data_IF_277364677776
#
_entry.id   IF_277364677776
#
_cell.length_a   1.000
_cell.length_b   1.000
_cell.length_c   1.000
_cell.angle_alpha   90.00
_cell.angle_beta   90.00
_cell.angle_gamma   90.00
#
_symmetry.space_group_name_H-M   'P 1'
#
loop_
_entity.id
_entity.type
_entity.pdbx_description
1 polymer ?
#
# COMPACT_ATOMS: atom_id res chain seq x y z
N UNK A 1 -8.41 26.92 25.34
CA UNK A 1 -8.24 26.68 24.23
C UNK A 1 -8.27 25.66 23.46
N UNK A 2 -9.27 25.58 22.41
CA UNK A 2 -10.07 24.22 22.09
C UNK A 2 -9.30 23.41 21.61
N UNK A 3 -9.75 22.49 21.89
CA UNK A 3 -8.91 20.97 21.16
C UNK A 3 -9.59 20.70 20.07
N UNK A 4 -10.45 21.21 18.77
CA UNK A 4 -10.64 20.85 18.45
C UNK A 4 -9.82 20.76 16.47
N UNK A 5 -8.90 20.93 16.96
CA UNK A 5 -8.11 21.01 15.61
C UNK A 5 -6.24 20.11 15.99
N UNK A 6 -6.48 19.27 16.58
CA UNK A 6 -5.43 18.65 17.01
C UNK A 6 -5.48 17.32 16.13
N UNK A 7 -4.97 17.22 15.10
CA UNK A 7 -4.78 15.76 14.35
C UNK A 7 -3.61 14.84 15.08
N UNK A 8 -4.21 14.25 16.09
CA UNK A 8 -3.62 12.93 16.36
C UNK A 8 -3.21 11.68 15.32
N UNK A 9 -1.73 12.12 15.06
CA UNK A 9 -0.95 10.61 13.65
C UNK A 9 -0.83 9.15 14.71
N UNK A 10 -1.92 8.60 15.44
CA UNK A 10 -1.28 7.17 16.10
C UNK A 10 0.16 6.46 15.82
N UNK A 11 0.71 6.50 16.09
CA UNK A 11 2.01 5.55 15.61
C UNK A 11 1.83 4.25 16.54
N UNK A 12 1.70 3.07 16.65
CA UNK A 12 2.12 1.99 17.25
C UNK A 12 3.47 1.04 16.97
N UNK A 13 4.38 0.33 18.03
CA UNK A 13 5.21 0.30 17.85
C UNK A 13 5.90 -0.87 17.51
N UNK A 14 4.08 -1.75 16.53
CA UNK A 14 4.38 -2.63 15.53
C UNK A 14 4.28 -2.12 14.22
N UNK A 15 5.02 -2.67 13.55
CA UNK A 15 4.76 -2.29 11.70
C UNK A 15 3.90 -2.78 11.60
N UNK A 16 2.96 -1.74 10.18
CA UNK A 16 1.79 -1.97 9.62
C UNK A 16 2.04 -3.07 8.71
N UNK A 17 1.52 -4.22 8.11
CA UNK A 17 1.47 -4.91 7.13
C UNK A 17 1.01 -4.40 6.05
N UNK A 18 2.12 -4.33 5.07
CA UNK A 18 1.50 -4.04 3.59
C UNK A 18 0.54 -4.59 2.82
N UNK A 19 0.88 -5.81 2.79
CA UNK A 19 0.40 -6.93 1.81
C UNK A 19 -1.62 -6.80 2.32
N UNK A 20 -2.36 -6.78 1.09
CA UNK A 20 -3.60 -7.16 1.87
C UNK A 20 -4.17 -6.02 2.31
N UNK A 21 -3.75 -4.39 2.49
CA UNK A 21 -3.94 -3.60 3.60
C UNK A 21 -4.78 -2.21 2.55
N UNK A 22 -5.86 -2.13 2.40
CA UNK A 22 -6.21 -1.29 1.45
C UNK A 22 -6.24 0.53 2.18
N UNK A 23 -6.31 0.15 3.31
CA UNK A 23 -5.82 1.19 4.43
C UNK A 23 -4.75 1.89 4.20
N UNK A 24 -4.31 1.11 3.96
CA UNK A 24 -2.21 1.87 4.42
C UNK A 24 -2.15 2.94 2.84
N UNK A 25 -2.77 2.97 1.87
CA UNK A 25 -2.19 4.10 0.97
C UNK A 25 -3.42 5.30 1.19
N UNK A 26 -4.27 4.86 1.80
CA UNK A 26 -5.58 6.08 2.41
C UNK A 26 -5.05 6.74 3.55
N UNK A 27 -4.36 6.02 4.12
CA UNK A 27 -3.87 6.40 5.86
C UNK A 27 -2.55 7.04 5.33
N UNK A 28 -1.67 7.04 4.22
CA UNK A 28 -0.43 7.84 4.12
C UNK A 28 -0.27 8.93 3.00
N UNK A 29 -1.57 9.05 2.68
CA UNK A 29 -2.08 9.77 1.41
C UNK A 29 -3.91 10.66 1.83
N UNK A 30 -3.86 11.42 2.82
CA UNK A 30 -5.24 11.76 3.33
C UNK A 30 -5.55 12.67 1.81
N UNK A 31 -4.27 13.29 1.44
CA UNK A 31 -4.85 14.26 0.38
C UNK A 31 -4.81 14.07 -0.92
N UNK A 32 -5.06 12.57 -1.29
CA UNK A 32 -4.91 12.01 -2.48
C UNK A 32 -6.22 10.74 -2.91
N UNK A 33 -6.34 10.29 -1.40
CA UNK A 33 -7.53 9.38 -1.04
C UNK A 33 -8.68 10.09 -0.03
N UNK A 34 -9.03 11.18 -0.81
CA UNK A 34 -9.94 11.76 0.39
C UNK A 34 -11.05 10.81 0.52
N UNK A 35 -11.45 10.56 2.06
CA UNK A 35 -12.44 10.60 3.03
C UNK A 35 -12.12 8.63 3.14
N UNK A 36 -10.70 8.23 2.23
CA UNK A 36 -10.40 6.82 2.70
C UNK A 36 -10.60 5.93 1.11
N UNK A 37 -11.81 6.62 0.50
CA UNK A 37 -11.91 5.91 -0.49
C UNK A 37 -11.53 5.88 -1.95
N UNK A 38 -11.37 5.47 -2.95
CA UNK A 38 -10.46 4.95 -4.27
C UNK A 38 -9.11 4.86 -4.41
N UNK A 39 -9.12 3.95 -3.21
CA UNK A 39 -7.56 3.05 -2.76
C UNK A 39 -7.53 2.08 -3.95
N UNK A 40 -6.40 1.63 -3.98
CA UNK A 40 -6.16 -0.05 -4.54
C UNK A 40 -6.46 -1.40 -3.92
N UNK A 41 -7.07 -2.19 -4.40
CA UNK A 41 -7.08 -3.81 -3.38
C UNK A 41 -8.52 -3.67 -2.59
N UNK A 42 -9.37 -2.14 -3.05
CA UNK A 42 -10.79 -2.27 -2.35
C UNK A 42 -11.92 -3.39 -2.47
N UNK A 43 -12.00 -4.11 -1.86
CA UNK A 43 -12.81 -5.27 -1.67
C UNK A 43 -14.03 -4.94 -1.69
N UNK A 44 -14.29 -3.78 -1.57
CA UNK A 44 -15.61 -3.18 -1.66
C UNK A 44 -15.99 -2.78 -3.70
N UNK A 45 -14.82 -2.96 -4.42
CA UNK A 45 -15.50 -2.37 -5.31
C UNK A 45 -16.09 -3.62 -6.80
N UNK A 46 -16.83 -3.45 -7.33
CA UNK A 46 -17.84 -4.50 -8.06
C UNK A 46 -16.75 -5.21 -8.64
N UNK A 47 -16.11 -4.65 -9.72
CA UNK A 47 -14.69 -4.83 -10.33
C UNK A 47 -13.76 -5.30 -9.83
N UNK A 48 -13.42 -6.27 -10.04
CA UNK A 48 -11.85 -6.48 -9.35
C UNK A 48 -10.74 -5.97 -10.15
N UNK A 49 -9.68 -5.18 -10.03
CA UNK A 49 -8.75 -4.25 -10.65
C UNK A 49 -7.62 -4.98 -10.06
N UNK A 50 -6.31 -5.02 -10.90
CA UNK A 50 -5.25 -5.60 -10.39
C UNK A 50 -4.36 -4.28 -9.79
N UNK A 51 -3.97 -4.11 -8.61
CA UNK A 51 -3.00 -3.55 -8.01
C UNK A 51 -2.35 -2.29 -9.03
N UNK A 52 -1.33 -3.57 -10.17
CA UNK A 52 -0.75 -2.71 -11.13
C UNK A 52 -1.70 -1.76 -12.22
N UNK A 53 -3.21 -2.41 -12.47
CA UNK A 53 -3.96 -1.60 -13.41
C UNK A 53 -4.26 -0.21 -13.15
N UNK A 54 -4.67 -0.58 -12.00
CA UNK A 54 -5.06 0.48 -11.12
C UNK A 54 -4.06 1.62 -10.50
N UNK A 55 -3.25 1.25 -10.08
CA UNK A 55 -1.89 2.21 -9.84
C UNK A 55 -1.97 3.23 -11.52
N UNK A 56 -1.47 2.22 -12.58
CA UNK A 56 -1.64 3.13 -13.71
C UNK A 56 -2.45 4.09 -13.92
N UNK A 57 -3.58 3.91 -14.29
CA UNK A 57 -4.71 4.47 -13.94
C UNK A 57 -4.74 5.78 -13.18
N UNK A 58 -4.24 5.67 -12.02
CA UNK A 58 -4.00 6.83 -11.04
C UNK A 58 -3.02 7.91 -11.48
N UNK A 59 -1.73 7.34 -12.09
CA UNK A 59 -0.72 8.00 -12.51
C UNK A 59 -1.13 8.65 -13.57
N UNK A 60 -2.21 7.89 -14.46
CA UNK A 60 -2.69 8.62 -15.62
C UNK A 60 -3.88 9.86 -15.04
N UNK A 61 -4.01 9.70 -14.24
CA UNK A 61 -5.62 10.39 -13.72
C UNK A 61 -5.32 12.20 -14.25
N UNK A 62 -6.65 12.66 -14.55
CA UNK A 62 -7.04 13.95 -15.21
C UNK A 62 -5.78 15.17 -14.81
N UNK A 63 -6.23 15.12 -13.59
CA UNK A 63 -6.13 16.25 -12.28
C UNK A 63 -4.44 15.81 -11.93
N UNK A 64 -3.58 15.25 -12.77
CA UNK A 64 -2.18 14.57 -11.92
C UNK A 64 -1.81 14.81 -11.16
N UNK A 65 -2.98 14.44 -10.11
CA UNK A 65 -2.44 15.16 -8.42
C UNK A 65 -1.26 13.74 -8.07
N UNK A 66 -1.92 12.34 -8.61
CA UNK A 66 -1.16 11.51 -8.43
C UNK A 66 0.53 11.32 -9.08
N UNK A 67 0.58 11.80 -9.99
CA UNK A 67 1.99 11.84 -10.79
C UNK A 67 3.04 13.04 -10.18
N UNK A 68 2.49 13.79 -9.63
CA UNK A 68 3.09 15.00 -9.75
C UNK A 68 3.50 15.24 -7.72
N UNK A 69 2.52 14.11 -7.36
CA UNK A 69 2.69 13.97 -5.94
C UNK A 69 4.27 13.24 -5.16
N UNK A 70 5.03 14.36 -4.63
CA UNK A 70 6.43 14.26 -4.41
C UNK A 70 7.15 13.32 -3.74
N UNK A 71 6.15 12.13 -3.28
CA UNK A 71 6.28 10.97 -2.85
C UNK A 71 5.68 9.68 -3.33
N UNK A 72 4.39 9.81 -4.11
CA UNK A 72 3.57 8.85 -4.08
C UNK A 72 4.14 8.03 -5.07
N UNK A 73 4.62 8.35 -6.28
CA UNK A 73 5.29 7.18 -7.05
C UNK A 73 6.54 6.25 -6.93
N UNK A 74 7.47 7.13 -5.57
CA UNK A 74 8.20 6.02 -5.45
C UNK A 74 7.39 5.06 -4.24
N UNK A 75 6.76 5.57 -3.51
CA UNK A 75 6.46 4.63 -2.26
C UNK A 75 5.37 3.38 -3.12
N UNK A 76 5.32 3.35 -4.13
CA UNK A 76 3.86 2.95 -5.14
C UNK A 76 4.75 1.62 -5.51
N UNK A 77 6.31 2.58 -6.06
CA UNK A 77 7.25 1.97 -6.83
C UNK A 77 7.94 0.64 -5.66
N UNK A 78 8.18 1.04 -5.00
CA UNK A 78 8.48 0.47 -3.21
C UNK A 78 7.95 -1.07 -3.48
N UNK A 79 6.83 -0.82 -3.12
CA UNK A 79 5.46 -1.77 -3.15
C UNK A 79 5.60 -2.73 -3.81
N UNK A 80 5.41 -2.55 -5.19
CA UNK A 80 5.90 -3.39 -6.03
C UNK A 80 6.93 -4.13 -6.55
N UNK A 81 8.44 -3.37 -6.07
CA UNK A 81 9.30 -4.20 -6.07
C UNK A 81 9.79 -5.51 -4.82
N UNK A 82 9.08 -4.99 -3.28
CA UNK A 82 9.06 -5.86 -2.41
C UNK A 82 7.62 -6.75 -3.04
N UNK A 83 6.66 -6.54 -3.56
CA UNK A 83 6.21 -7.75 -3.53
C UNK A 83 6.65 -8.90 -4.72
N UNK A 84 7.25 -8.27 -5.66
CA UNK A 84 7.35 -9.04 -6.58
C UNK A 84 9.10 -9.66 -6.54
N UNK A 85 9.40 -8.99 -5.51
CA UNK A 85 10.74 -9.54 -4.90
C UNK A 85 10.07 -10.97 -3.70
N UNK A 86 9.42 -10.90 -2.93
CA UNK A 86 8.62 -11.80 -2.44
C UNK A 86 7.97 -12.94 -3.05
N UNK A 87 7.08 -12.44 -3.54
CA UNK A 87 6.52 -13.35 -4.68
C UNK A 87 7.67 -14.73 -5.85
N UNK A 88 8.84 -14.05 -5.91
CA UNK A 88 9.88 -14.82 -6.61
C UNK A 88 10.38 -15.36 -5.50
N UNK A 89 11.07 -14.78 -4.49
CA UNK A 89 11.30 -15.85 -3.42
C UNK A 89 11.37 -16.74 -3.03
N UNK A 90 11.91 -17.97 -3.90
CA UNK A 90 11.92 -19.39 -3.36
C UNK A 90 13.18 -19.85 -2.00
N UNK A 91 12.63 -20.84 -1.75
CA UNK A 91 13.50 -21.49 -0.26
C UNK A 91 14.25 -22.58 -1.73
N UNK A 92 15.60 -22.59 -1.86
CA UNK A 92 16.29 -22.92 -2.77
C UNK A 92 17.16 -24.24 -2.43
N UNK A 93 17.24 -24.56 -0.88
CA UNK A 93 17.90 -25.54 -0.17
C UNK A 93 17.18 -26.15 1.06
N UNK A 94 16.52 -27.07 0.48
CA UNK A 94 16.08 -28.12 1.78
C UNK A 94 17.34 -28.71 2.56
N UNK A 95 17.59 -28.79 3.79
CA UNK A 95 17.97 -29.36 4.93
C UNK A 95 17.21 -30.08 5.31
N UNK A 96 17.62 -31.28 6.10
CA UNK A 96 16.49 -32.08 6.46
C UNK A 96 15.85 -31.54 8.03
N UNK A 97 17.13 -30.97 8.62
CA UNK A 97 16.71 -30.64 10.08
C UNK A 97 15.85 -28.90 9.89
N UNK A 98 15.44 -28.61 8.96
CA UNK A 98 14.98 -27.40 8.61
C UNK A 98 13.12 -27.78 8.54
N UNK A 99 12.74 -28.61 8.51
CA UNK A 99 11.41 -29.42 8.49
C UNK A 99 10.81 -29.07 10.30
N UNK A 100 11.88 -29.56 10.97
CA UNK A 100 11.59 -29.62 12.80
C UNK A 100 11.02 -28.33 13.52
N UNK A 101 10.90 -27.25 12.75
CA UNK A 101 11.48 -25.77 13.11
C UNK A 101 10.48 -24.58 12.45
N UNK A 102 9.47 -25.59 11.64
CA UNK A 102 8.12 -24.49 11.33
C UNK A 102 6.91 -24.64 11.46
#
# INVERSE_FOLDING_TARGET
MDIENVYLIPHSLKPVNEYFNPKLLAGLYPTLFCYGRGVPEDQLRPVQITLKEHIRYLLAYNDRRFEKHHSFIFVVFNLFQRRDACFHAQLIATKPYFQSSA
#
